data_IF_998767612439
#
_entry.id   IF_998767612439
#
_cell.length_a   1.000
_cell.length_b   1.000
_cell.length_c   1.000
_cell.angle_alpha   90.00
_cell.angle_beta   90.00
_cell.angle_gamma   90.00
#
_symmetry.space_group_name_H-M   'P 1'
#
loop_
_entity.id
_entity.type
_entity.pdbx_description
1 polymer ?
#
# COMPACT_ATOMS: atom_id res chain seq x y z
N UNK A 1 -35.28 14.39 31.40
CA UNK A 1 -34.64 13.80 30.39
C UNK A 1 -33.98 12.68 30.31
N UNK A 2 -34.21 11.68 29.25
CA UNK A 2 -33.52 10.32 29.11
C UNK A 2 -32.28 11.10 28.77
N UNK A 3 -30.98 11.03 28.87
CA UNK A 3 -29.94 11.70 28.74
C UNK A 3 -29.47 10.35 27.71
N UNK A 4 -29.00 10.44 26.66
CA UNK A 4 -28.38 8.96 25.81
C UNK A 4 -27.29 8.13 26.57
N UNK A 5 -27.70 6.65 26.71
CA UNK A 5 -26.70 5.68 27.15
C UNK A 5 -25.95 4.45 26.18
N UNK A 6 -24.72 4.30 26.11
CA UNK A 6 -24.64 3.15 25.64
C UNK A 6 -23.95 2.50 26.79
N UNK A 7 -24.30 1.18 26.72
CA UNK A 7 -23.88 -0.15 27.56
C UNK A 7 -23.07 -1.15 26.55
N UNK A 8 -21.87 -1.32 27.84
CA UNK A 8 -20.78 -2.36 27.18
C UNK A 8 -20.71 -3.38 28.16
N UNK A 9 -21.22 -4.44 27.80
CA UNK A 9 -21.27 -5.48 29.35
C UNK A 9 -22.12 -5.04 30.47
N UNK A 10 -21.54 -4.78 31.69
CA UNK A 10 -21.36 -4.21 32.80
C UNK A 10 -21.18 -2.56 32.99
N UNK A 11 -20.89 -2.06 31.46
CA UNK A 11 -20.49 -0.79 32.16
C UNK A 11 -21.54 0.16 31.27
N UNK A 12 -22.04 1.06 31.72
CA UNK A 12 -22.99 1.98 30.82
C UNK A 12 -22.02 3.70 30.67
N UNK A 13 -22.12 4.08 29.50
CA UNK A 13 -21.36 5.11 29.37
C UNK A 13 -22.64 6.24 28.86
N UNK A 14 -22.64 7.27 29.89
CA UNK A 14 -23.35 8.21 29.45
C UNK A 14 -22.72 8.97 28.36
N UNK A 15 -23.55 9.79 27.71
CA UNK A 15 -23.39 11.11 25.94
C UNK A 15 -22.44 11.81 26.65
N UNK A 16 -22.33 12.29 28.10
CA UNK A 16 -21.35 13.55 28.33
C UNK A 16 -19.82 12.92 28.35
N UNK A 17 -20.04 11.83 28.71
CA UNK A 17 -18.23 11.25 28.65
C UNK A 17 -17.60 10.62 27.37
N UNK A 18 -18.62 10.52 26.80
CA UNK A 18 -17.86 10.00 25.03
C UNK A 18 -16.98 11.44 24.49
N UNK A 19 -17.13 12.95 24.78
CA UNK A 19 -15.96 13.37 24.30
C UNK A 19 -14.51 12.65 25.12
N UNK A 20 -14.56 12.28 26.27
CA UNK A 20 -13.29 12.11 26.86
C UNK A 20 -12.66 10.46 26.97
N UNK A 21 -13.59 9.85 26.32
CA UNK A 21 -13.31 8.31 25.59
C UNK A 21 -13.26 8.18 24.61
N UNK A 22 -13.51 9.16 23.13
CA UNK A 22 -12.64 9.74 22.13
C UNK A 22 -11.76 9.94 22.09
N UNK A 23 -11.09 11.29 23.06
CA UNK A 23 -10.36 11.40 23.15
C UNK A 23 -9.10 10.48 23.84
N UNK A 24 -9.10 9.82 25.45
CA UNK A 24 -8.75 8.64 25.26
C UNK A 24 -8.22 7.69 25.19
N UNK A 25 -8.92 7.44 23.83
CA UNK A 25 -8.87 6.29 22.85
C UNK A 25 -8.24 6.60 21.18
N UNK A 26 -7.94 7.74 21.66
CA UNK A 26 -7.48 8.78 20.32
C UNK A 26 -8.21 8.78 18.95
N UNK A 27 -9.50 8.45 18.71
CA UNK A 27 -10.47 8.15 17.99
C UNK A 27 -10.83 10.11 17.65
N UNK A 28 -11.08 10.92 18.41
CA UNK A 28 -11.48 12.12 18.34
C UNK A 28 -11.01 12.72 16.79
N UNK A 29 -9.46 12.21 15.97
CA UNK A 29 -9.08 13.24 15.18
C UNK A 29 -9.95 12.23 14.12
N UNK A 30 -10.39 11.37 13.83
CA UNK A 30 -11.48 10.73 12.80
C UNK A 30 -12.56 11.10 12.49
N UNK A 31 -12.99 11.04 13.69
CA UNK A 31 -14.34 12.19 14.20
C UNK A 31 -14.29 13.62 13.58
N UNK A 32 -13.38 14.28 13.52
CA UNK A 32 -12.63 15.56 13.16
C UNK A 32 -12.95 15.06 11.04
N UNK A 33 -11.72 14.37 10.77
CA UNK A 33 -11.70 14.11 9.46
C UNK A 33 -13.32 13.47 8.70
N UNK A 34 -14.30 12.85 9.36
CA UNK A 34 -15.50 12.86 9.36
C UNK A 34 -16.51 13.82 8.93
N UNK A 35 -16.38 14.88 9.83
CA UNK A 35 -17.21 16.05 9.71
C UNK A 35 -16.95 16.78 8.56
N UNK A 36 -15.48 17.26 8.98
CA UNK A 36 -14.70 17.78 7.25
C UNK A 36 -14.90 16.93 5.91
N UNK A 37 -14.89 15.47 5.97
CA UNK A 37 -15.63 15.21 5.18
C UNK A 37 -17.09 15.38 4.65
N UNK A 38 -18.22 15.15 5.78
CA UNK A 38 -19.39 15.00 5.66
C UNK A 38 -20.03 16.91 4.92
N UNK A 39 -18.90 17.76 5.32
CA UNK A 39 -19.17 18.99 4.72
C UNK A 39 -19.11 19.09 3.52
N UNK A 40 -17.80 18.69 3.00
CA UNK A 40 -17.48 18.55 1.77
C UNK A 40 -18.32 17.67 0.69
N UNK A 41 -18.71 16.81 1.46
CA UNK A 41 -20.04 16.02 0.17
C UNK A 41 -21.48 16.66 0.38
N UNK A 42 -21.64 17.55 1.13
CA UNK A 42 -23.58 17.65 1.69
C UNK A 42 -24.17 18.16 0.53
N UNK A 43 -23.30 19.01 -0.70
CA UNK A 43 -24.12 19.45 -1.54
C UNK A 43 -24.54 18.44 -2.75
N UNK A 44 -23.91 17.01 -2.52
CA UNK A 44 -23.95 15.87 -3.52
C UNK A 44 -24.82 15.56 -3.38
N UNK A 45 -26.08 15.19 -4.16
CA UNK A 45 -27.37 14.68 -4.06
C UNK A 45 -27.08 13.06 -5.14
N UNK A 46 -28.15 12.50 -4.21
CA UNK A 46 -28.40 10.88 -4.63
C UNK A 46 -29.68 10.94 -5.11
N UNK A 47 -29.84 10.33 -6.53
CA UNK A 47 -31.05 9.83 -6.44
C UNK A 47 -31.46 8.75 -6.20
N UNK A 48 -32.80 8.37 -6.30
CA UNK A 48 -33.32 7.28 -5.59
C UNK A 48 -32.03 5.56 -6.40
N UNK A 49 -31.95 5.97 -7.60
CA UNK A 49 -31.40 4.67 -8.60
C UNK A 49 -29.89 4.62 -8.03
N UNK A 50 -29.48 5.91 -7.83
CA UNK A 50 -27.99 6.13 -7.23
C UNK A 50 -27.91 5.56 -5.82
N UNK A 51 -28.62 5.59 -5.33
CA UNK A 51 -28.70 5.38 -3.65
C UNK A 51 -28.80 3.54 -3.46
N UNK A 52 -30.00 3.13 -4.41
CA UNK A 52 -30.24 1.56 -4.47
C UNK A 52 -28.60 1.12 -5.14
N UNK A 53 -28.01 1.28 -5.85
CA UNK A 53 -26.92 1.10 -5.95
C UNK A 53 -25.89 1.00 -5.52
N UNK A 54 -25.36 2.47 -4.80
CA UNK A 54 -24.63 2.50 -3.48
C UNK A 54 -24.54 1.18 -2.51
N UNK A 55 -26.03 0.92 -2.18
CA UNK A 55 -26.37 0.17 -0.98
C UNK A 55 -26.21 -1.46 -1.79
N UNK A 56 -26.44 -1.64 -2.96
CA UNK A 56 -25.78 -2.79 -3.87
C UNK A 56 -24.62 -2.92 -3.41
N UNK A 57 -23.72 -1.95 -4.10
CA UNK A 57 -22.37 -1.96 -4.49
C UNK A 57 -21.81 -2.06 -2.43
N UNK A 58 -22.24 -1.62 -1.43
CA UNK A 58 -21.52 -1.83 -0.15
C UNK A 58 -22.17 -2.94 -0.03
N UNK A 59 -23.31 -3.44 -0.26
CA UNK A 59 -23.24 -5.21 0.29
C UNK A 59 -22.72 -6.34 -0.21
N UNK A 60 -22.16 -6.32 -1.98
CA UNK A 60 -21.24 -6.51 -2.62
C UNK A 60 -19.75 -6.72 -1.92
N UNK A 61 -19.46 -5.32 -1.75
CA UNK A 61 -18.01 -5.03 -0.83
C UNK A 61 -17.57 -5.81 0.44
N UNK A 62 -19.11 -6.06 1.18
CA UNK A 62 -18.70 -6.57 2.56
C UNK A 62 -19.40 -7.85 2.32
N UNK A 63 -19.49 -8.73 1.03
CA UNK A 63 -20.03 -9.87 1.05
C UNK A 63 -21.08 -10.13 1.37
N UNK A 64 -22.33 -9.23 1.54
CA UNK A 64 -23.02 -9.32 2.53
C UNK A 64 -24.72 -9.90 1.18
N UNK A 65 -24.48 -11.31 1.29
CA UNK A 65 -24.95 -12.58 0.46
C UNK A 65 -26.97 -12.44 0.80
N UNK A 66 -27.04 -12.80 1.51
CA UNK A 66 -28.30 -12.64 2.11
C UNK A 66 -28.82 -11.83 3.37
N UNK A 67 -30.02 -12.19 3.68
CA UNK A 67 -30.56 -11.64 4.85
C UNK A 67 -29.80 -11.97 6.43
N UNK A 68 -29.64 -13.30 6.37
CA UNK A 68 -28.78 -13.54 7.95
C UNK A 68 -27.56 -12.51 7.68
N UNK A 69 -26.72 -13.25 6.56
CA UNK A 69 -25.45 -12.20 6.71
C UNK A 69 -25.49 -10.66 6.87
N UNK A 70 -26.85 -9.81 6.27
CA UNK A 70 -26.68 -8.72 6.53
C UNK A 70 -27.28 -8.81 8.15
N UNK A 71 -27.98 -9.09 8.52
CA UNK A 71 -27.95 -9.25 9.81
C UNK A 71 -27.17 -9.16 11.27
N UNK A 72 -26.25 -10.32 10.76
CA UNK A 72 -24.82 -10.41 11.23
C UNK A 72 -23.85 -8.90 11.56
N UNK A 73 -23.94 -8.95 9.83
CA UNK A 73 -23.44 -7.78 9.80
C UNK A 73 -23.60 -6.07 10.63
N UNK A 74 -25.09 -5.87 10.70
CA UNK A 74 -25.39 -5.18 11.56
C UNK A 74 -25.39 -5.17 13.02
N UNK A 75 -25.28 -6.44 13.72
CA UNK A 75 -25.01 -7.12 14.96
C UNK A 75 -23.58 -6.63 15.43
N UNK A 76 -22.71 -7.00 14.41
CA UNK A 76 -21.66 -7.12 14.57
C UNK A 76 -20.79 -5.45 14.35
N UNK A 77 -21.69 -4.30 14.04
CA UNK A 77 -20.83 -2.82 13.59
C UNK A 77 -21.69 -2.20 14.55
N UNK A 78 -22.77 -2.60 15.64
CA UNK A 78 -24.16 -2.16 16.32
C UNK A 78 -24.39 -1.34 15.64
N UNK A 79 -25.05 -1.16 14.26
CA UNK A 79 -25.80 -0.81 13.33
C UNK A 79 -27.11 -1.12 13.13
N UNK A 80 -28.18 -0.13 12.78
CA UNK A 80 -29.14 -0.42 12.05
C UNK A 80 -29.30 -0.31 10.76
N UNK A 81 -30.60 -0.97 9.79
CA UNK A 81 -30.36 -0.96 8.62
C UNK A 81 -30.03 0.41 7.88
N UNK A 82 -30.70 1.44 8.64
CA UNK A 82 -31.05 2.97 8.63
C UNK A 82 -29.55 3.38 7.84
N UNK A 83 -28.80 3.23 8.88
CA UNK A 83 -27.33 3.52 9.39
C UNK A 83 -26.42 2.75 8.44
N UNK A 84 -26.33 1.55 8.30
CA UNK A 84 -26.05 1.22 7.06
C UNK A 84 -26.49 1.80 5.97
N UNK A 85 -27.47 1.84 5.62
CA UNK A 85 -27.92 2.59 4.08
C UNK A 85 -27.19 3.63 3.99
N UNK A 86 -27.05 5.03 5.07
CA UNK A 86 -26.42 6.28 5.20
C UNK A 86 -25.03 6.00 4.75
N UNK A 87 -24.56 5.11 5.60
CA UNK A 87 -23.21 4.71 5.43
C UNK A 87 -22.89 4.27 3.69
N UNK A 88 -23.75 3.34 3.30
CA UNK A 88 -23.58 3.02 2.24
C UNK A 88 -23.80 4.58 1.06
N UNK A 89 -24.50 5.44 1.09
CA UNK A 89 -24.98 6.33 0.67
C UNK A 89 -23.45 7.76 0.43
N UNK A 90 -23.32 7.82 2.05
CA UNK A 90 -22.58 8.24 1.90
C UNK A 90 -21.50 8.02 1.24
N UNK A 91 -20.43 6.70 0.99
CA UNK A 91 -19.72 6.26 0.67
C UNK A 91 -19.98 6.84 -0.81
N UNK A 92 -21.02 6.65 -1.47
CA UNK A 92 -20.71 6.82 -2.85
C UNK A 92 -20.98 8.24 -2.88
N UNK A 93 -21.08 9.30 -2.40
CA UNK A 93 -21.10 10.90 -2.45
C UNK A 93 -19.55 10.99 -2.04
N UNK A 94 -18.83 9.97 -1.64
CA UNK A 94 -17.37 10.57 -1.35
C UNK A 94 -16.74 9.96 -2.93
N UNK A 95 -17.29 9.05 -3.05
CA UNK A 95 -16.59 8.39 -4.64
C UNK A 95 -16.69 9.61 -5.34
N UNK A 96 -18.42 10.00 -5.75
CA UNK A 96 -18.86 10.98 -6.59
C UNK A 96 -17.39 12.15 -6.37
N UNK A 97 -17.58 12.68 -5.07
CA UNK A 97 -16.79 14.30 -5.05
C UNK A 97 -15.05 13.85 -5.26
N UNK A 98 -14.72 12.69 -5.03
CA UNK A 98 -13.26 12.56 -5.83
C UNK A 98 -13.07 12.24 -7.19
N UNK A 99 -14.06 11.24 -8.18
CA UNK A 99 -14.37 11.73 -9.25
C UNK A 99 -14.67 13.07 -9.77
N UNK A 100 -15.29 14.02 -9.31
CA UNK A 100 -15.58 15.26 -10.02
C UNK A 100 -14.08 16.38 -9.71
N UNK A 101 -13.48 15.82 -8.23
CA UNK A 101 -12.68 17.04 -8.02
C UNK A 101 -11.41 16.70 -8.09
N UNK A 102 -10.66 15.01 -8.76
CA UNK A 102 -9.75 15.06 -8.95
C UNK A 102 -9.23 13.83 -9.86
N UNK A 103 -10.14 13.57 -10.83
CA UNK A 103 -10.16 12.63 -11.44
C UNK A 103 -9.13 13.20 -12.98
N UNK A 104 -9.53 14.07 -13.32
CA UNK A 104 -8.51 15.25 -14.20
C UNK A 104 -7.28 15.35 -13.81
N UNK A 105 -6.47 15.03 -12.31
CA UNK A 105 -5.34 15.05 -11.95
C UNK A 105 -4.84 13.78 -12.02
N UNK A 106 -5.23 12.47 -12.05
CA UNK A 106 -4.57 11.23 -11.70
C UNK A 106 -3.37 11.33 -12.43
N UNK A 107 -3.62 11.11 -13.92
CA UNK A 107 -2.84 10.94 -14.91
C UNK A 107 -1.19 11.60 -14.47
N UNK A 108 -1.42 12.87 -14.25
CA UNK A 108 -0.60 13.89 -13.92
C UNK A 108 0.37 13.71 -12.66
N UNK A 109 -0.64 12.77 -11.47
CA UNK A 109 -0.15 12.94 -10.66
C UNK A 109 1.02 11.86 -10.42
N UNK A 110 0.03 10.39 -10.87
CA UNK A 110 0.87 9.21 -11.54
C UNK A 110 1.75 9.21 -12.00
N UNK A 111 2.05 10.52 -13.21
CA UNK A 111 3.32 10.47 -13.54
C UNK A 111 4.65 10.96 -12.68
N UNK A 112 4.45 12.01 -11.89
CA UNK A 112 5.04 12.36 -10.97
C UNK A 112 5.30 11.51 -10.06
N UNK A 113 4.09 10.28 -9.26
CA UNK A 113 4.94 9.61 -8.43
C UNK A 113 5.18 8.14 -8.92
N UNK A 114 5.20 7.52 -10.35
CA UNK A 114 5.60 6.50 -10.48
C UNK A 114 6.78 5.47 -10.68
N UNK A 115 7.61 6.54 -10.18
CA UNK A 115 8.90 6.06 -10.35
C UNK A 115 9.14 5.56 -8.88
N UNK A 116 8.22 5.80 -8.00
CA UNK A 116 8.58 5.13 -6.45
C UNK A 116 7.53 4.10 -6.54
N UNK A 117 7.05 3.35 -7.66
CA UNK A 117 5.79 2.31 -7.39
C UNK A 117 6.65 1.60 -8.54
N UNK A 118 7.45 1.83 -9.25
CA UNK A 118 8.22 0.98 -10.60
C UNK A 118 8.92 0.01 -9.22
N UNK A 119 8.34 -1.07 -9.68
CA UNK A 119 9.78 -2.70 -9.31
C UNK A 119 10.10 -2.85 -9.81
N UNK A 120 11.24 -3.57 -9.25
CA UNK A 120 12.28 -4.88 -9.87
C UNK A 120 12.89 -6.14 -9.24
N UNK A 121 12.98 -7.01 -9.93
CA UNK A 121 13.76 -8.41 -9.82
C UNK A 121 15.00 -8.21 -9.88
N UNK A 122 16.20 -8.28 -9.01
CA UNK A 122 17.40 -8.27 -8.79
C UNK A 122 18.37 -9.06 -8.54
N UNK A 123 19.47 -9.55 -8.98
CA UNK A 123 20.35 -10.16 -8.57
C UNK A 123 21.87 -9.57 -8.03
N UNK A 124 22.14 -9.58 -6.78
CA UNK A 124 23.07 -8.65 -5.43
C UNK A 124 23.81 -9.48 -5.35
N UNK A 125 25.37 -9.63 -5.27
CA UNK A 125 26.41 -9.82 -4.44
C UNK A 125 26.66 -8.48 -3.71
N UNK A 126 27.42 -8.73 -2.56
CA UNK A 126 27.85 -7.83 -1.51
C UNK A 126 29.15 -7.92 -0.87
N UNK A 127 30.08 -7.22 -1.07
CA UNK A 127 31.69 -7.93 -0.47
C UNK A 127 32.61 -6.25 0.14
N UNK A 128 33.18 -6.43 1.12
CA UNK A 128 33.98 -5.35 1.50
C UNK A 128 35.20 -5.44 0.58
N UNK A 129 36.01 -6.31 0.37
CA UNK A 129 37.17 -6.39 -0.53
C UNK A 129 36.66 -6.03 -2.00
N UNK A 130 37.40 -5.07 -2.35
CA UNK A 130 37.18 -4.76 -3.82
C UNK A 130 37.94 -5.70 -4.62
N UNK A 131 38.66 -6.08 -4.38
CA UNK A 131 39.55 -6.84 -5.25
C UNK A 131 38.57 -8.31 -5.46
N UNK A 132 37.96 -8.89 -4.23
CA UNK A 132 37.35 -9.69 -4.99
C UNK A 132 36.46 -9.38 -5.37
N UNK A 133 35.55 -8.32 -5.16
CA UNK A 133 34.65 -7.83 -6.13
C UNK A 133 34.95 -7.94 -7.43
N UNK A 134 35.96 -7.74 -7.84
CA UNK A 134 36.68 -7.79 -9.44
C UNK A 134 36.52 -8.87 -9.86
N UNK A 135 37.40 -9.88 -9.40
CA UNK A 135 37.13 -11.00 -9.29
C UNK A 135 36.43 -11.94 -9.66
N UNK A 136 34.80 -11.42 -9.01
CA UNK A 136 33.55 -12.27 -9.14
C UNK A 136 32.98 -11.85 -10.59
N UNK A 137 33.17 -10.42 -10.60
CA UNK A 137 32.53 -9.50 -11.42
C UNK A 137 33.11 -10.05 -12.81
N UNK A 138 34.07 -10.38 -12.86
CA UNK A 138 34.94 -11.02 -14.53
C UNK A 138 34.60 -12.38 -14.15
N UNK A 139 34.27 -13.20 -13.51
CA UNK A 139 34.02 -14.59 -13.52
C UNK A 139 32.58 -14.65 -13.97
N UNK A 140 31.49 -13.80 -13.27
CA UNK A 140 30.26 -13.77 -14.01
C UNK A 140 29.92 -13.00 -15.76
N UNK A 141 31.17 -11.90 -16.22
CA UNK A 141 31.13 -11.84 -17.56
C UNK A 141 31.69 -12.77 -18.45
N UNK A 142 32.77 -13.53 -18.06
CA UNK A 142 33.08 -15.06 -18.58
C UNK A 142 32.02 -16.10 -18.49
N UNK A 143 30.86 -15.71 -17.96
CA UNK A 143 30.10 -17.33 -17.45
C UNK A 143 30.54 -17.87 -16.57
N UNK A 144 32.13 -18.09 -16.59
CA UNK A 144 33.02 -19.17 -15.88
C UNK A 144 31.86 -19.80 -14.20
N UNK A 145 31.03 -19.45 -13.68
CA UNK A 145 30.29 -19.58 -12.77
C UNK A 145 28.77 -18.64 -12.81
N UNK A 146 27.59 -19.20 -12.45
CA UNK A 146 26.52 -18.60 -12.31
C UNK A 146 26.36 -17.72 -11.08
N UNK A 147 25.69 -17.09 -11.01
CA UNK A 147 24.95 -15.42 -10.45
C UNK A 147 24.81 -15.91 -8.82
N UNK A 148 24.16 -17.46 -8.59
CA UNK A 148 23.76 -17.50 -7.91
C UNK A 148 24.39 -18.54 -6.86
N UNK A 149 25.59 -19.13 -7.42
CA UNK A 149 26.33 -19.70 -6.64
C UNK A 149 27.63 -19.17 -6.09
N UNK A 150 28.09 -17.92 -6.56
CA UNK A 150 28.73 -16.48 -6.42
C UNK A 150 28.43 -16.27 -5.20
N UNK A 151 27.29 -15.90 -5.43
CA UNK A 151 26.46 -15.23 -4.27
C UNK A 151 26.22 -16.03 -3.31
N UNK A 152 25.80 -17.06 -3.17
CA UNK A 152 25.75 -18.31 -2.09
C UNK A 152 27.46 -18.37 -1.36
N UNK A 153 28.32 -18.56 -1.60
CA UNK A 153 29.60 -18.65 -1.31
C UNK A 153 30.57 -17.01 -1.12
N UNK A 154 30.02 -15.92 -1.79
CA UNK A 154 30.94 -14.94 -1.51
C UNK A 154 29.34 -13.53 -0.96
N UNK A 155 28.37 -13.76 -0.56
CA UNK A 155 27.93 -12.31 -0.82
C UNK A 155 27.99 -12.49 1.13
N UNK A 156 28.04 -11.44 1.33
CA UNK A 156 28.32 -10.93 2.88
C UNK A 156 26.79 -10.48 3.18
N UNK A 157 25.88 -10.55 2.86
CA UNK A 157 24.11 -10.55 3.19
C UNK A 157 23.38 -11.64 2.77
N UNK A 158 22.06 -10.96 3.28
CA UNK A 158 20.75 -12.09 3.33
C UNK A 158 20.68 -12.67 2.19
N UNK A 159 21.06 -11.54 1.14
CA UNK A 159 20.63 -11.99 -0.23
C UNK A 159 21.56 -13.55 -0.74
N UNK A 160 22.65 -13.97 0.31
CA UNK A 160 23.46 -15.11 -0.32
C UNK A 160 22.93 -16.37 0.19
N UNK A 161 21.34 -16.39 0.78
CA UNK A 161 20.05 -17.25 1.19
C UNK A 161 19.55 -17.66 -0.47
N UNK A 162 18.99 -16.62 -0.94
CA UNK A 162 18.50 -16.79 -2.06
C UNK A 162 19.27 -16.56 -3.08
N UNK A 163 20.55 -16.81 -3.20
CA UNK A 163 21.59 -16.89 -4.48
C UNK A 163 21.35 -15.75 -5.14
N UNK A 164 21.65 -14.49 -4.32
CA UNK A 164 22.02 -13.00 -4.92
C UNK A 164 20.18 -12.60 -5.40
N UNK A 165 19.08 -13.17 -5.49
CA UNK A 165 17.91 -12.93 -6.00
C UNK A 165 17.16 -12.00 -4.64
N UNK A 166 16.39 -10.97 -4.73
CA UNK A 166 16.30 -9.54 -4.49
C UNK A 166 14.77 -9.51 -5.52
N UNK A 167 13.26 -9.45 -5.00
CA UNK A 167 12.65 -9.19 -5.14
C UNK A 167 11.11 -10.12 -5.40
N UNK A 168 10.20 -9.65 -6.06
CA UNK A 168 10.17 -8.03 -6.48
C UNK A 168 9.67 -7.17 -5.38
N UNK A 169 10.69 -5.61 -5.39
CA UNK A 169 10.73 -4.66 -4.45
C UNK A 169 10.54 -3.41 -5.33
N UNK A 170 9.86 -2.32 -4.52
CA UNK A 170 9.67 -1.17 -5.03
C UNK A 170 11.38 -0.23 -5.37
N UNK A 171 10.88 0.43 -6.31
CA UNK A 171 12.80 1.21 -6.02
C UNK A 171 12.77 2.40 -5.11
N UNK A 172 11.41 2.89 -4.60
CA UNK A 172 11.52 3.61 -3.66
C UNK A 172 12.04 3.40 -2.09
N UNK A 173 11.86 1.75 -1.80
CA UNK A 173 12.25 0.86 -0.97
C UNK A 173 13.97 0.45 -0.86
N UNK A 174 14.61 0.68 -2.24
CA UNK A 174 15.52 0.13 -2.60
C UNK A 174 16.87 1.53 -2.12
N UNK A 175 18.15 1.66 -2.17
CA UNK A 175 19.18 2.16 -1.74
C UNK A 175 19.46 3.21 -3.20
N UNK A 176 19.35 4.58 -3.27
CA UNK A 176 19.15 5.78 -4.04
C UNK A 176 19.82 5.61 -5.15
N UNK A 177 20.68 5.37 -5.26
CA UNK A 177 22.10 4.85 -5.96
C UNK A 177 21.20 3.34 -6.75
N UNK A 178 21.52 2.47 -5.80
CA UNK A 178 21.26 1.04 -6.37
C UNK A 178 19.31 1.32 -7.58
N UNK A 179 18.37 2.15 -6.85
CA UNK A 179 17.25 2.68 -7.99
C UNK A 179 17.61 3.36 -8.95
N UNK A 180 18.79 4.19 -9.04
CA UNK A 180 19.36 4.47 -10.16
C UNK A 180 19.62 3.63 -11.43
N UNK A 181 20.75 2.64 -10.66
CA UNK A 181 21.51 1.80 -11.39
C UNK A 181 20.08 0.49 -12.28
N UNK A 182 19.50 0.20 -11.40
CA UNK A 182 18.24 -0.54 -11.90
C UNK A 182 17.09 0.09 -12.96
N UNK A 183 16.85 1.21 -13.03
CA UNK A 183 15.96 1.88 -13.94
C UNK A 183 16.92 2.32 -15.12
N UNK A 184 17.93 2.69 -15.04
CA UNK A 184 18.52 2.42 -16.41
C UNK A 184 19.05 1.39 -16.63
N UNK A 185 18.69 0.32 -16.12
CA UNK A 185 19.21 -1.28 -16.66
C UNK A 185 18.33 -1.78 -17.46
N UNK A 186 18.78 -2.82 -18.61
CA UNK A 186 18.38 -3.36 -19.54
C UNK A 186 18.36 -5.39 -18.55
N UNK A 187 17.19 -5.60 -18.54
CA UNK A 187 17.22 -7.48 -17.99
C UNK A 187 18.53 -7.92 -18.60
N UNK A 188 18.74 -8.32 -17.52
CA UNK A 188 19.94 -9.34 -17.58
C UNK A 188 21.56 -8.70 -17.95
N UNK A 189 21.50 -7.54 -17.65
CA UNK A 189 22.38 -6.57 -17.58
C UNK A 189 23.44 -6.47 -16.24
N UNK A 190 24.43 -6.59 -16.78
CA UNK A 190 25.37 -6.38 -15.39
C UNK A 190 26.22 -5.93 -15.15
N UNK A 191 26.28 -4.67 -13.94
CA UNK A 191 27.05 -3.43 -13.51
C UNK A 191 28.12 -4.36 -12.75
N UNK A 192 29.49 -3.67 -13.18
CA UNK A 192 30.43 -3.40 -12.47
C UNK A 192 30.42 -3.24 -10.81
N UNK A 193 31.40 -3.70 -10.43
CA UNK A 193 31.38 -3.68 -8.71
C UNK A 193 30.93 -1.70 -8.25
N UNK A 194 30.06 -1.40 -7.75
CA UNK A 194 29.87 0.02 -7.20
C UNK A 194 29.91 0.15 -5.39
N UNK A 195 30.41 1.12 -5.15
CA UNK A 195 30.57 1.16 -3.90
C UNK A 195 29.51 1.81 -3.10
N UNK A 196 28.90 0.80 -2.73
CA UNK A 196 27.16 1.35 -1.52
C UNK A 196 27.49 1.31 -0.02
N UNK A 197 27.20 2.09 0.60
CA UNK A 197 27.37 1.90 2.63
C UNK A 197 28.28 1.30 3.00
N UNK A 198 29.93 1.43 2.12
CA UNK A 198 31.19 0.58 2.38
C UNK A 198 31.15 -0.82 1.98
N UNK A 199 30.89 -1.29 1.07
CA UNK A 199 30.32 -2.02 0.28
C UNK A 199 30.67 -2.37 -1.42
N UNK A 200 31.49 -2.88 -1.64
CA UNK A 200 31.52 -3.17 -3.43
C UNK A 200 30.29 -4.41 -3.67
N UNK A 201 29.36 -3.50 -4.57
CA UNK A 201 28.45 -4.53 -4.67
C UNK A 201 27.98 -4.47 -6.22
N UNK A 202 27.64 -5.71 -6.55
CA UNK A 202 27.71 -6.43 -8.04
C UNK A 202 25.41 -6.40 -7.96
N UNK A 203 25.70 -5.91 -9.11
CA UNK A 203 24.21 -5.93 -9.42
C UNK A 203 24.10 -6.33 -10.94
N UNK A 204 22.68 -7.41 -11.00
CA UNK A 204 21.86 -7.14 -12.67
C UNK A 204 20.88 -7.56 -12.22
N UNK A 205 20.18 -6.72 -13.45
CA UNK A 205 18.71 -7.02 -13.22
C UNK A 205 18.28 -7.82 -13.88
N UNK A 206 17.03 -8.67 -13.09
CA UNK A 206 16.33 -9.95 -13.31
C UNK A 206 15.26 -9.52 -14.48
N UNK A 207 14.35 -8.30 -14.06
CA UNK A 207 13.22 -8.21 -14.35
C UNK A 207 12.87 -6.56 -13.63
N UNK A 208 12.27 -5.99 -14.81
CA UNK A 208 11.90 -4.48 -14.39
C UNK A 208 10.40 -4.68 -14.42
N UNK A 209 9.91 -4.16 -13.43
CA UNK A 209 8.07 -4.31 -13.34
C UNK A 209 7.48 -2.85 -13.39
N UNK A 210 7.32 -1.67 -14.36
CA UNK A 210 6.59 -0.79 -14.62
C UNK A 210 5.22 -0.56 -13.75
N UNK A 211 5.24 0.02 -13.01
CA UNK A 211 4.14 0.45 -12.20
C UNK A 211 2.64 1.09 -13.18
N UNK A 212 1.57 0.62 -13.20
CA UNK A 212 0.58 0.88 -14.17
C UNK A 212 -0.40 2.06 -13.34
N UNK A 213 -1.27 2.76 -13.95
CA UNK A 213 -2.70 2.68 -13.38
C UNK A 213 -3.49 2.11 -13.78
N UNK A 214 -3.89 1.43 -12.62
CA UNK A 214 -5.55 0.63 -13.07
C UNK A 214 -6.20 1.22 -12.70
#
# INVERSE_FOLDING_TARGET
MNVPTIQIGETTIHALELPKLLNRYQIMPQVWRGVVIDQAIADISCTESECALAIQEFERRYHIASVEAKQAWLQNHGMSLEEMEELAIRNWKIYQFKKENFSHKIDSYFLKVKANYDRAVYSLIRLKDSGLAFEIYFRLQGSEQSFAELAREFSEGLEAYTGGVIGPVTLAQTHPHLARILTASKPGQLWAPNQIEGYFVIVRLEQFLPARLD
#
